data_IF_893651231422
#
_entry.id   IF_893651231422
#
_cell.length_a   1.000
_cell.length_b   1.000
_cell.length_c   1.000
_cell.angle_alpha   90.00
_cell.angle_beta   90.00
_cell.angle_gamma   90.00
#
_symmetry.space_group_name_H-M   'P 1'
#
loop_
_entity.id
_entity.type
_entity.pdbx_description
1 polymer ?
#
# COMPACT_ATOMS: atom_id res chain seq x y z
N UNK A 1 -14.03 7.16 5.61
CA UNK A 1 -15.52 5.80 4.92
C UNK A 1 -14.89 4.55 4.95
N UNK A 2 -15.95 3.38 5.41
CA UNK A 2 -15.38 2.28 5.46
C UNK A 2 -16.91 1.67 4.64
N UNK A 3 -16.02 0.88 2.88
CA UNK A 3 -16.84 -0.03 2.36
C UNK A 3 -16.66 -1.58 2.54
N UNK A 4 -17.86 -1.91 2.36
CA UNK A 4 -17.67 -3.58 2.59
C UNK A 4 -18.08 -4.07 1.63
N UNK A 5 -17.56 -5.51 0.69
CA UNK A 5 -18.37 -6.09 -0.25
C UNK A 5 -18.58 -6.82 0.25
N UNK A 6 -19.75 -7.74 -0.30
CA UNK A 6 -20.43 -8.78 0.41
C UNK A 6 -19.49 -10.27 -0.45
N UNK A 7 -19.37 -11.48 0.37
CA UNK A 7 -19.18 -12.98 -0.31
C UNK A 7 -20.26 -13.14 -0.93
N UNK A 8 -19.93 -14.53 -1.62
CA UNK A 8 -20.75 -15.17 -2.56
C UNK A 8 -22.18 -15.46 -1.63
N UNK A 9 -23.55 -15.41 -2.31
CA UNK A 9 -23.95 -15.42 -3.79
C UNK A 9 -23.55 -13.90 -4.45
N UNK A 10 -23.11 -13.04 -3.93
CA UNK A 10 -23.02 -11.47 -4.55
C UNK A 10 -21.33 -11.83 -5.41
N UNK A 11 -21.49 -11.21 -6.54
CA UNK A 11 -20.68 -11.16 -7.55
C UNK A 11 -19.40 -10.54 -7.22
N UNK A 12 -18.61 -10.24 -5.96
CA UNK A 12 -17.79 -9.73 -5.25
C UNK A 12 -16.85 -11.09 -5.33
N UNK A 13 -16.15 -10.73 -6.64
CA UNK A 13 -14.77 -11.80 -6.20
C UNK A 13 -13.36 -10.88 -5.38
N UNK A 14 -14.25 -10.85 -4.16
CA UNK A 14 -13.10 -9.54 -3.49
C UNK A 14 -12.16 -10.94 -2.67
N UNK A 15 -11.34 -10.53 -2.15
CA UNK A 15 -10.37 -11.02 -1.57
C UNK A 15 -10.09 -10.60 -0.10
N UNK A 16 -10.36 -11.47 0.78
CA UNK A 16 -9.67 -11.04 2.02
C UNK A 16 -8.19 -11.20 2.76
N UNK A 17 -7.73 -9.82 2.70
CA UNK A 17 -6.70 -10.31 2.43
C UNK A 17 -6.36 -10.11 4.38
N UNK A 18 -7.08 -9.79 5.45
CA UNK A 18 -6.83 -9.42 6.90
C UNK A 18 -6.91 -11.19 7.19
N UNK A 19 -8.11 -11.61 6.97
CA UNK A 19 -8.37 -12.69 7.25
C UNK A 19 -7.35 -14.16 6.81
N UNK A 20 -6.74 -13.86 5.54
CA UNK A 20 -5.77 -14.81 5.16
C UNK A 20 -4.09 -14.29 5.78
N UNK A 21 -3.77 -13.38 5.90
CA UNK A 21 -3.13 -13.34 6.64
C UNK A 21 -3.05 -13.59 8.44
N UNK A 22 -4.19 -13.50 8.48
CA UNK A 22 -4.09 -13.84 10.16
C UNK A 22 -4.47 -15.90 10.01
N UNK A 23 -4.58 -16.24 8.66
CA UNK A 23 -4.31 -17.52 8.72
C UNK A 23 -3.17 -18.58 8.72
N UNK A 24 -2.60 -17.50 7.54
CA UNK A 24 -1.36 -17.85 7.48
C UNK A 24 0.30 -17.42 8.35
N UNK A 25 -0.59 -17.04 9.71
CA UNK A 25 0.46 -16.60 10.95
C UNK A 25 0.80 -15.37 10.80
N UNK A 26 0.40 -14.65 9.82
CA UNK A 26 0.83 -13.14 10.35
C UNK A 26 1.29 -12.50 8.97
N UNK A 27 1.63 -13.54 8.36
CA UNK A 27 2.20 -13.49 6.75
C UNK A 27 1.68 -13.23 5.51
N UNK A 28 2.01 -12.61 4.60
CA UNK A 28 2.10 -12.43 3.30
C UNK A 28 1.27 -10.82 3.22
N UNK A 29 0.68 -10.23 1.99
CA UNK A 29 0.12 -9.30 1.58
C UNK A 29 -1.43 -8.87 2.11
N UNK A 30 -1.56 -8.12 3.43
CA UNK A 30 -3.13 -7.40 4.03
C UNK A 30 -3.34 -6.24 2.94
N UNK A 31 -3.33 -6.13 2.36
CA UNK A 31 -3.41 -5.20 1.03
C UNK A 31 -3.30 -5.27 -0.54
N UNK A 32 -4.80 -5.00 -1.23
CA UNK A 32 -4.06 -5.12 -2.82
C UNK A 32 -3.15 -4.69 -3.41
N UNK A 33 -2.50 -3.66 -2.80
CA UNK A 33 -0.92 -3.09 -3.21
C UNK A 33 -0.15 -4.17 -3.11
N UNK A 34 0.23 -4.81 -1.78
CA UNK A 34 0.69 -5.51 -1.36
C UNK A 34 0.71 -6.76 -1.87
N UNK A 35 -0.38 -7.18 -2.48
CA UNK A 35 -0.36 -8.68 -3.50
C UNK A 35 0.03 -8.10 -4.75
N UNK A 36 -0.18 -7.21 -5.31
CA UNK A 36 0.86 -7.09 -6.66
C UNK A 36 2.39 -6.40 -6.60
N UNK A 37 2.85 -5.94 -5.25
CA UNK A 37 4.14 -5.89 -4.74
C UNK A 37 4.80 -6.95 -4.81
N UNK A 38 4.24 -7.92 -3.97
CA UNK A 38 4.31 -9.50 -3.88
C UNK A 38 4.86 -10.54 -4.92
N UNK A 39 3.59 -10.11 -5.63
CA UNK A 39 3.21 -11.04 -7.00
C UNK A 39 4.67 -10.37 -8.00
N UNK A 40 5.06 -9.28 -7.91
CA UNK A 40 6.23 -8.60 -8.36
C UNK A 40 7.89 -9.25 -7.99
N UNK A 41 7.46 -9.33 -6.42
CA UNK A 41 8.86 -9.90 -6.10
C UNK A 41 9.46 -11.57 -6.21
N UNK A 42 7.86 -12.04 -6.35
CA UNK A 42 7.72 -13.33 -7.12
C UNK A 42 8.49 -13.67 -8.36
N UNK A 43 7.92 -12.90 -9.38
CA UNK A 43 8.59 -13.00 -10.34
C UNK A 43 10.10 -12.16 -10.20
N UNK A 44 10.32 -11.49 -9.96
CA UNK A 44 12.05 -10.89 -10.03
C UNK A 44 12.40 -12.12 -10.07
N UNK A 45 12.33 -12.75 -8.52
CA UNK A 45 12.86 -14.03 -7.64
C UNK A 45 12.73 -15.37 -8.78
N UNK A 46 11.95 -15.78 -9.72
CA UNK A 46 11.68 -16.37 -10.53
C UNK A 46 12.51 -16.69 -11.80
N UNK A 47 12.41 -15.60 -12.30
CA UNK A 47 13.62 -15.18 -13.43
C UNK A 47 14.34 -14.49 -13.45
N UNK A 48 15.07 -14.08 -12.32
CA UNK A 48 16.50 -13.33 -11.88
C UNK A 48 17.00 -13.85 -11.15
N UNK A 49 16.59 -14.56 -9.96
CA UNK A 49 17.38 -15.05 -8.81
C UNK A 49 17.59 -13.90 -7.63
N UNK A 50 17.01 -12.77 -8.31
CA UNK A 50 17.37 -11.36 -7.16
C UNK A 50 16.13 -10.40 -7.26
N UNK A 51 15.70 -9.51 -6.23
CA UNK A 51 14.61 -8.77 -6.39
C UNK A 51 14.75 -7.27 -6.82
N UNK A 52 14.24 -7.09 -7.72
CA UNK A 52 13.96 -5.64 -8.47
C UNK A 52 14.22 -4.69 -7.40
N UNK A 53 15.16 -3.60 -8.11
CA UNK A 53 15.36 -2.45 -6.47
C UNK A 53 13.57 -1.12 -6.88
N UNK A 54 13.18 -1.48 -7.71
CA UNK A 54 11.68 -0.34 -7.78
C UNK A 54 10.30 -1.72 -6.83
N UNK A 55 10.64 -2.82 -6.62
CA UNK A 55 9.91 -3.24 -5.76
C UNK A 55 9.57 -2.71 -4.47
N UNK A 56 8.53 -2.81 -4.30
CA UNK A 56 8.22 -1.72 -2.69
C UNK A 56 7.24 -3.42 -2.05
N UNK A 57 7.84 -4.07 -1.73
CA UNK A 57 6.96 -5.20 -0.48
C UNK A 57 8.60 -5.65 0.30
N UNK A 58 8.15 -5.50 1.79
CA UNK A 58 9.09 -6.09 2.09
C UNK A 58 9.67 -7.74 2.32
N UNK A 59 11.02 -7.28 2.55
CA UNK A 59 11.69 -8.82 1.96
C UNK A 59 13.12 -8.56 2.50
N UNK A 60 14.08 -10.17 2.64
CA UNK A 60 14.88 -10.21 2.62
C UNK A 60 16.26 -10.59 1.94
N UNK A 61 15.35 -10.93 0.46
CA UNK A 61 16.03 -11.49 -0.74
C UNK A 61 17.38 -10.48 -1.32
N UNK A 62 18.01 -10.52 -2.02
CA UNK A 62 19.42 -10.01 -2.79
C UNK A 62 18.97 -9.19 -3.84
N UNK A 63 18.96 -8.16 -3.27
CA UNK A 63 18.79 -6.38 -4.77
C UNK A 63 19.59 -6.83 -5.77
N UNK A 64 18.89 -7.05 -6.98
CA UNK A 64 19.42 -6.92 -8.13
C UNK A 64 20.77 -5.86 -8.33
N UNK A 65 21.99 -6.18 -8.66
CA UNK A 65 22.76 -4.99 -9.16
C UNK A 65 22.85 -4.43 -9.88
N UNK A 66 22.01 -4.58 -11.21
CA UNK A 66 21.69 -4.31 -12.17
C UNK A 66 20.22 -3.47 -12.68
N UNK A 67 19.46 -2.74 -12.86
CA UNK A 67 18.04 -2.39 -12.87
C UNK A 67 17.47 -3.54 -13.92
N UNK A 68 16.53 -4.57 -13.99
CA UNK A 68 15.97 -5.24 -14.81
C UNK A 68 14.98 -4.42 -15.68
N UNK A 69 15.27 -4.30 -17.25
CA UNK A 69 14.59 -2.86 -17.89
C UNK A 69 13.36 -3.36 -18.50
N UNK A 70 12.39 -2.83 -18.19
CA UNK A 70 11.02 -2.91 -18.70
C UNK A 70 10.28 -4.04 -17.43
N UNK A 71 11.11 -4.12 -16.53
CA UNK A 71 10.23 -5.07 -15.38
C UNK A 71 8.86 -4.90 -15.13
N UNK A 72 8.92 -3.83 -14.40
CA UNK A 72 7.44 -3.17 -14.05
C UNK A 72 6.54 -2.96 -15.41
N UNK A 73 7.05 -2.74 -16.47
CA UNK A 73 5.93 -2.72 -17.76
C UNK A 73 5.29 -3.98 -17.97
N UNK A 74 5.83 -4.98 -17.84
CA UNK A 74 5.81 -6.28 -18.35
C UNK A 74 4.97 -6.87 -17.08
N UNK A 75 5.26 -7.26 -15.67
CA UNK A 75 4.73 -7.43 -14.79
C UNK A 75 3.50 -7.03 -13.97
N UNK A 76 3.48 -5.68 -14.09
CA UNK A 76 2.24 -5.15 -13.57
C UNK A 76 0.87 -5.09 -14.08
N UNK A 77 0.63 -5.36 -15.65
CA UNK A 77 -1.25 -5.60 -15.74
C UNK A 77 -1.12 -7.45 -15.40
N UNK A 78 0.28 -8.14 -15.14
CA UNK A 78 -0.29 -9.59 -15.05
C UNK A 78 -0.73 -9.86 -13.17
N UNK A 79 -0.02 -9.06 -12.21
CA UNK A 79 0.21 -9.12 -11.09
C UNK A 79 -0.91 -8.28 -11.07
N UNK A 80 -1.72 -7.44 -11.41
CA UNK A 80 -2.75 -6.93 -11.03
C UNK A 80 -4.61 -7.72 -11.56
N UNK A 81 -4.07 -8.64 -12.26
CA UNK A 81 -5.15 -9.81 -12.77
C UNK A 81 -5.29 -10.58 -11.47
N UNK A 82 -4.14 -10.76 -11.00
CA UNK A 82 -3.92 -11.97 -9.81
C UNK A 82 -4.48 -11.60 -8.31
N UNK A 83 -4.65 -9.97 -8.41
CA UNK A 83 -4.79 -9.42 -6.83
C UNK A 83 -6.24 -8.58 -7.17
N UNK A 84 -7.31 -9.25 -6.71
CA UNK A 84 -8.63 -9.26 -6.78
C UNK A 84 -8.26 -7.92 -6.04
N UNK A 85 -10.18 -7.08 -6.13
CA UNK A 85 -9.90 -5.76 -4.82
C UNK A 85 -10.52 -6.70 -3.58
N UNK A 86 -10.10 -5.64 -2.43
CA UNK A 86 -9.87 -6.43 -1.29
C UNK A 86 -12.00 -6.28 -0.68
N UNK A 87 -12.09 -7.13 0.02
CA UNK A 87 -13.43 -7.18 0.18
C UNK A 87 -13.83 -6.40 1.52
N UNK A 88 -12.90 -5.65 2.25
CA UNK A 88 -13.07 -4.89 3.31
C UNK A 88 -12.24 -3.24 2.60
N UNK A 89 -12.79 -1.90 2.24
CA UNK A 89 -11.73 -0.60 2.23
C UNK A 89 -11.99 0.43 3.46
N UNK A 90 -11.50 0.95 3.91
CA UNK A 90 -11.27 2.03 4.61
C UNK A 90 -10.19 3.13 3.70
N UNK A 91 -11.18 3.97 3.96
CA UNK A 91 -10.39 5.81 2.88
C UNK A 91 -10.56 6.51 4.31
N UNK A 92 -9.38 6.99 4.52
CA UNK A 92 -9.27 8.26 5.29
C UNK A 92 -9.07 9.55 4.52
N UNK A 93 -9.99 10.48 5.14
CA UNK A 93 -9.84 11.96 4.16
C UNK A 93 -9.07 12.87 5.34
N UNK A 94 -8.22 13.85 4.70
CA UNK A 94 -7.59 14.71 5.78
C UNK A 94 -7.45 16.29 5.23
N UNK A 95 -7.24 16.72 6.45
CA UNK A 95 -7.03 18.33 6.00
C UNK A 95 -5.22 18.20 6.21
N UNK A 96 -4.25 19.21 5.27
CA UNK A 96 -3.19 19.41 5.77
C UNK A 96 -3.26 20.77 6.45
N UNK A 97 -2.89 21.65 7.95
CA UNK A 97 -2.31 23.04 7.60
C UNK A 97 -0.83 22.73 7.96
N UNK A 98 -0.08 23.67 7.02
CA UNK A 98 1.15 24.03 6.82
C UNK A 98 1.47 25.07 7.92
N UNK A 99 2.51 25.48 8.76
CA UNK A 99 2.49 26.60 9.22
C UNK A 99 4.51 26.21 9.65
N UNK A 100 4.72 27.00 8.33
CA UNK A 100 6.56 27.11 8.94
C UNK A 100 6.85 28.13 10.21
N UNK A 101 7.43 27.28 11.17
CA UNK A 101 8.13 27.57 11.93
C UNK A 101 9.21 28.88 11.79
N UNK A 102 9.07 29.63 12.72
CA UNK A 102 9.51 31.03 11.93
C UNK A 102 11.26 30.94 12.20
N UNK A 103 11.86 30.34 11.36
CA UNK A 103 13.41 29.74 11.28
C UNK A 103 13.94 30.15 10.19
N UNK A 104 14.90 31.23 10.02
CA UNK A 104 15.85 32.00 8.91
C UNK A 104 15.73 30.18 8.19
N UNK A 105 15.11 30.31 6.66
CA UNK A 105 15.97 29.25 6.00
C UNK A 105 17.16 28.84 5.39
N UNK A 106 17.96 29.90 6.08
CA UNK A 106 19.36 29.73 5.67
C UNK A 106 20.14 28.93 7.15
N UNK A 107 19.33 28.37 8.39
CA UNK A 107 19.66 28.06 9.14
C UNK A 107 19.87 26.51 9.19
N UNK A 108 19.47 25.83 8.62
CA UNK A 108 19.45 24.67 8.38
C UNK A 108 20.69 24.27 7.80
N UNK A 109 21.83 24.65 7.79
CA UNK A 109 23.10 24.52 7.22
C UNK A 109 23.92 22.99 7.62
N UNK A 110 23.39 22.63 9.05
CA UNK A 110 23.90 21.31 9.61
C UNK A 110 22.94 20.68 10.14
N UNK A 111 22.90 19.26 10.02
CA UNK A 111 21.77 18.15 10.32
C UNK A 111 21.61 17.83 11.21
N UNK A 112 22.25 18.64 12.12
CA UNK A 112 22.24 18.49 13.74
C UNK A 112 21.39 19.23 14.45
N UNK A 113 21.09 19.98 13.88
CA UNK A 113 20.02 21.28 14.08
C UNK A 113 18.62 21.12 13.96
N UNK A 114 17.35 21.16 15.07
CA UNK A 114 16.07 21.08 15.83
C UNK A 114 15.24 22.18 14.28
N UNK A 115 16.21 23.36 13.89
CA UNK A 115 15.57 24.05 13.01
C UNK A 115 15.19 23.43 11.63
N UNK A 116 15.75 22.11 11.27
CA UNK A 116 15.22 20.99 9.74
C UNK A 116 14.73 20.40 10.47
N UNK A 117 13.92 20.35 11.30
CA UNK A 117 13.26 19.12 11.86
C UNK A 117 11.26 19.47 11.50
N UNK A 118 10.45 19.20 10.44
CA UNK A 118 9.12 18.65 10.36
C UNK A 118 8.31 17.92 11.94
N UNK A 119 8.03 19.00 12.41
CA UNK A 119 6.83 18.93 13.13
C UNK A 119 5.81 18.17 12.51
N UNK A 120 4.89 16.62 12.74
CA UNK A 120 3.96 16.49 12.49
C UNK A 120 3.32 15.93 12.98
N UNK A 121 2.04 16.78 13.43
CA UNK A 121 0.99 16.46 14.65
C UNK A 121 -0.50 16.14 13.75
N UNK A 122 -1.10 15.03 14.14
CA UNK A 122 -2.16 14.25 14.05
C UNK A 122 -3.13 14.48 14.82
N UNK A 123 -4.13 14.89 13.87
CA UNK A 123 -5.39 15.48 15.01
C UNK A 123 -6.49 14.21 14.51
N UNK A 124 -7.50 14.17 15.15
CA UNK A 124 -8.40 13.31 14.78
C UNK A 124 -9.74 14.29 15.06
N UNK A 125 -10.23 15.21 14.44
CA UNK A 125 -10.96 16.30 14.40
C UNK A 125 -12.47 15.65 14.02
N UNK A 126 -13.67 15.75 14.53
CA UNK A 126 -15.00 15.57 13.61
C UNK A 126 -15.29 14.44 13.25
N UNK A 127 -14.41 13.35 13.62
CA UNK A 127 -14.40 11.71 12.76
C UNK A 127 -15.97 11.36 12.76
N UNK A 128 -16.43 11.47 11.44
CA UNK A 128 -17.38 10.95 10.76
C UNK A 128 -17.03 9.52 10.18
N UNK A 129 -17.85 8.33 10.66
CA UNK A 129 -17.33 7.29 10.03
C UNK A 129 -18.66 6.83 9.40
N UNK A 130 -18.67 7.13 7.74
CA UNK A 130 -19.56 6.75 6.97
C UNK A 130 -19.62 5.03 6.59
N UNK A 131 -20.09 4.61 6.98
CA UNK A 131 -20.10 2.87 6.42
C UNK A 131 -20.48 3.17 5.27
N UNK A 132 -20.26 2.32 3.79
CA UNK A 132 -21.17 2.09 2.86
C UNK A 132 -21.43 0.15 2.64
N UNK A 133 -22.04 -0.40 2.04
CA UNK A 133 -22.41 -1.58 1.51
C UNK A 133 -22.81 -1.63 0.41
N UNK A 134 -21.87 -1.58 -0.58
CA UNK A 134 -22.05 -1.41 -2.31
C UNK A 134 -22.60 -3.08 -2.45
N UNK A 135 -23.83 -3.07 -3.10
CA UNK A 135 -24.45 -4.04 -3.75
C UNK A 135 -24.19 -4.13 -5.02
N UNK A 136 -23.53 -4.85 -5.19
CA UNK A 136 -23.34 -5.05 -6.78
C UNK A 136 -24.93 -5.57 -7.64
N UNK A 137 -26.00 -5.01 -8.15
CA UNK A 137 -27.04 -5.72 -8.34
C UNK A 137 -26.87 -6.96 -9.15
N UNK A 138 -27.72 -8.00 -8.85
CA UNK A 138 -28.15 -9.40 -9.69
C UNK A 138 -28.61 -8.82 -11.16
N UNK A 139 -28.22 -9.33 -11.82
CA UNK A 139 -28.44 -9.83 -13.45
C UNK A 139 -27.26 -10.93 -13.85
#
# INVERSE_FOLDING_TARGET
>A
SRMKLLPPPFKSHCRDYMSEWYTNGGKGPVTQKMCKEKCKLDKSLEYFGCADKKINYPHNETICQLEIPQFHQKWTPKCSESCSMPCSVSRYEFQVQVSNSEGNRNACSIVKDLTCNTLVQIFLENMEITTSVTDNDLK
#
